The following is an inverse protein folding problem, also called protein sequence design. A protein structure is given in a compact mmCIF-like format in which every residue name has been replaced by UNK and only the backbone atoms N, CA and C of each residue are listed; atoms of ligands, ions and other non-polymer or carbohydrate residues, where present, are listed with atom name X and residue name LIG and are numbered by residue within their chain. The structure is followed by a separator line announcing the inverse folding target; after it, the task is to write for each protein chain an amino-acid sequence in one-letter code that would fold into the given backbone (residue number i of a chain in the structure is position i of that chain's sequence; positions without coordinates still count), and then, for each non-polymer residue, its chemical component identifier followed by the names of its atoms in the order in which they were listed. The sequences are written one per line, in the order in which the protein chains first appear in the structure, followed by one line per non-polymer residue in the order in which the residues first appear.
data_IF_322311432404
#
_entry.id   IF_322311432404
#
_cell.length_a   1.000
_cell.length_b   1.000
_cell.length_c   1.000
_cell.angle_alpha   90.00
_cell.angle_beta   90.00
_cell.angle_gamma   90.00
#
_symmetry.space_group_name_H-M   'P 1'
#
loop_
_entity.id
_entity.type
_entity.pdbx_description
1 polymer ?
#
# COMPACT_ATOMS: atom_id res chain seq x y z
N UNK A 1 -13.32 28.17 15.07
CA UNK A 1 -13.37 26.69 15.55
C UNK A 1 -11.99 26.20 14.52
N UNK A 2 -11.14 25.76 14.61
CA UNK A 2 -10.25 26.05 13.39
C UNK A 2 -10.67 24.24 13.37
N UNK A 3 -10.95 23.89 12.13
CA UNK A 3 -11.07 22.53 11.41
C UNK A 3 -9.40 22.34 11.63
N UNK A 4 -9.20 21.37 12.16
CA UNK A 4 -7.63 20.79 12.48
C UNK A 4 -7.87 19.74 11.10
N UNK A 5 -7.22 19.94 9.94
CA UNK A 5 -6.99 18.98 8.96
C UNK A 5 -6.14 18.18 9.66
N UNK A 6 -6.62 17.11 10.07
CA UNK A 6 -5.50 15.98 10.51
C UNK A 6 -5.49 15.13 8.92
N UNK A 7 -4.51 14.97 8.00
CA UNK A 7 -4.81 14.53 7.14
C UNK A 7 -4.37 13.14 7.50
N UNK A 8 -5.03 12.31 7.79
CA UNK A 8 -5.75 10.98 8.04
C UNK A 8 -4.50 10.17 6.95
N UNK A 9 -3.76 10.65 6.52
CA UNK A 9 -3.34 9.77 4.94
C UNK A 9 -1.50 9.91 4.87
N UNK A 10 -0.92 9.25 4.98
CA UNK A 10 0.32 9.19 4.37
C UNK A 10 1.14 8.85 3.20
N UNK A 11 1.61 9.13 2.26
CA UNK A 11 2.13 8.92 1.62
C UNK A 11 3.58 8.02 1.13
N UNK A 12 3.56 6.82 1.69
CA UNK A 12 4.70 5.89 1.68
C UNK A 12 5.71 5.98 0.67
N UNK A 13 5.09 5.95 -0.49
CA UNK A 13 5.98 5.97 -2.04
C UNK A 13 5.52 6.99 -2.77
N UNK A 14 6.30 7.79 -3.79
CA UNK A 14 5.93 8.49 -4.91
C UNK A 14 7.47 8.21 -6.01
N UNK A 15 6.79 7.94 -6.83
CA UNK A 15 7.87 7.66 -8.04
C UNK A 15 8.07 9.45 -8.70
N UNK A 16 7.58 9.87 -8.73
CA UNK A 16 7.90 11.51 -9.01
C UNK A 16 8.38 12.28 -8.37
N UNK A 17 8.13 12.17 -6.96
CA UNK A 17 8.96 12.86 -6.11
C UNK A 17 10.04 12.40 -4.91
N UNK A 18 10.48 11.06 -5.09
CA UNK A 18 11.28 10.49 -4.68
C UNK A 18 11.21 10.35 -3.33
N UNK A 19 9.87 10.45 -2.63
CA UNK A 19 9.33 11.05 -1.63
C UNK A 19 9.20 9.60 -1.11
N UNK A 20 9.80 9.32 0.30
CA UNK A 20 9.68 7.78 1.16
C UNK A 20 9.48 8.25 2.37
N UNK A 21 8.18 7.61 3.24
CA UNK A 21 7.92 8.21 4.44
C UNK A 21 8.95 7.05 4.93
N UNK A 22 10.11 7.92 6.14
CA UNK A 22 10.99 6.99 7.09
C UNK A 22 10.29 6.15 8.41
N UNK A 23 10.12 5.12 8.11
CA UNK A 23 8.68 4.46 9.34
C UNK A 23 9.56 4.40 10.83
N UNK A 24 10.77 5.05 11.08
CA UNK A 24 11.66 4.77 11.81
C UNK A 24 11.14 5.13 13.61
N UNK A 25 10.22 4.70 14.12
CA UNK A 25 9.52 4.76 15.06
C UNK A 25 7.93 5.62 14.94
N UNK A 26 7.29 5.55 13.93
CA UNK A 26 5.57 5.81 14.14
C UNK A 26 4.78 4.80 14.84
N UNK A 27 4.50 5.24 15.93
CA UNK A 27 3.81 4.56 17.06
C UNK A 27 2.02 4.09 16.33
N UNK A 28 1.92 4.48 15.18
CA UNK A 28 0.72 4.66 14.43
C UNK A 28 0.50 2.94 13.59
N UNK A 29 1.67 2.77 12.96
CA UNK A 29 1.81 1.35 12.41
C UNK A 29 1.93 0.26 13.35
N UNK A 30 0.26 -0.96 13.22
CA UNK A 30 0.48 -1.73 14.01
C UNK A 30 0.99 -2.27 13.77
N UNK A 31 1.57 -4.01 14.66
CA UNK A 31 2.20 -5.41 14.03
C UNK A 31 1.69 -5.69 12.81
N UNK A 32 2.53 -5.59 11.07
CA UNK A 32 2.24 -6.64 9.90
C UNK A 32 1.71 -5.50 9.27
N UNK A 33 0.55 -4.33 9.26
CA UNK A 33 0.06 -3.49 8.45
C UNK A 33 1.19 -2.48 7.49
N UNK A 34 1.78 -3.18 6.80
CA UNK A 34 2.15 -2.39 5.70
C UNK A 34 3.83 -2.01 5.94
N UNK A 35 4.44 -2.32 6.91
CA UNK A 35 6.10 -2.28 6.68
C UNK A 35 6.63 -3.09 5.96
N UNK A 36 6.48 -4.30 5.66
CA UNK A 36 7.12 -5.20 4.52
C UNK A 36 7.65 -4.49 3.13
N UNK A 37 6.02 -4.68 3.10
CA UNK A 37 5.94 -3.58 1.57
C UNK A 37 6.94 -2.34 1.56
N UNK A 38 6.94 -1.62 2.58
CA UNK A 38 7.64 -0.43 2.84
C UNK A 38 9.20 -0.69 2.98
N UNK A 39 9.73 -1.92 3.79
CA UNK A 39 10.53 -2.42 3.46
C UNK A 39 11.45 -2.61 2.02
N UNK A 40 10.66 -3.32 1.65
CA UNK A 40 11.04 -4.13 0.19
C UNK A 40 10.90 -3.32 -0.73
N UNK A 41 10.31 -1.82 -0.23
CA UNK A 41 10.13 -0.30 -1.30
C UNK A 41 12.09 -0.04 -1.16
N UNK A 42 11.93 0.50 0.37
CA UNK A 42 13.47 0.84 0.55
C UNK A 42 14.20 0.04 -0.20
N UNK A 43 14.29 -1.39 -0.21
CA UNK A 43 15.32 -2.01 -0.89
C UNK A 43 15.36 -1.48 -2.31
N UNK A 44 14.61 -1.59 -3.13
CA UNK A 44 13.95 -1.48 -4.34
C UNK A 44 14.85 -0.55 -4.84
N UNK A 45 14.15 0.77 -4.48
CA UNK A 45 14.83 1.96 -4.34
C UNK A 45 16.29 2.45 -3.80
N UNK A 46 17.05 1.50 -2.98
CA UNK A 46 18.47 1.92 -2.81
C UNK A 46 18.99 1.11 -3.68
N UNK A 47 18.86 0.00 -4.17
CA UNK A 47 19.59 -0.10 -5.50
C UNK A 47 19.06 0.34 -6.93
N UNK A 48 18.52 1.33 -6.91
CA UNK A 48 18.32 2.41 -7.65
C UNK A 48 17.46 1.70 -9.21
N UNK A 49 16.47 0.81 -8.34
CA UNK A 49 15.54 -0.14 -9.93
C UNK A 49 14.16 0.72 -9.21
N UNK A 50 13.05 0.74 -10.13
CA UNK A 50 11.89 1.26 -10.10
C UNK A 50 10.65 0.12 -9.70
N UNK A 51 9.78 -0.01 -8.57
CA UNK A 51 9.13 -1.05 -8.25
C UNK A 51 8.05 -1.72 -8.63
N UNK A 52 8.14 -2.61 -8.93
CA UNK A 52 7.01 -3.40 -10.14
C UNK A 52 6.95 -4.13 -8.60
N UNK A 53 5.37 -4.36 -8.73
CA UNK A 53 4.64 -5.89 -7.82
C UNK A 53 3.86 -6.53 -8.38
N UNK A 54 3.82 -7.72 -7.76
CA UNK A 54 2.76 -8.59 -8.12
C UNK A 54 2.13 -8.64 -7.14
N UNK A 55 0.37 -8.55 -7.26
CA UNK A 55 -0.55 -8.94 -5.79
C UNK A 55 -1.26 -10.24 -6.52
N UNK A 56 -1.16 -11.06 -5.45
CA UNK A 56 -2.09 -12.63 -5.24
C UNK A 56 -3.47 -12.59 -4.64
N UNK A 57 -4.23 -12.87 -4.89
CA UNK A 57 -5.69 -13.87 -3.76
C UNK A 57 -5.12 -15.34 -3.32
N UNK A 58 -3.76 -15.42 -3.53
CA UNK A 58 -3.07 -17.06 -2.59
C UNK A 58 -2.23 -16.82 -1.95
N UNK A 59 -1.65 -17.29 -1.74
CA UNK A 59 0.03 -18.35 -1.34
C UNK A 59 0.77 -18.05 -2.17
N UNK A 60 0.37 -19.46 -3.07
CA UNK A 60 1.41 -19.95 -3.70
C UNK A 60 1.42 -18.60 -4.90
N UNK A 61 0.90 -17.98 -5.08
CA UNK A 61 1.43 -16.68 -6.34
C UNK A 61 1.09 -17.04 -7.20
N UNK A 62 -0.13 -17.98 -7.65
CA UNK A 62 -0.70 -18.65 -8.81
C UNK A 62 -2.27 -17.75 -9.32
N UNK A 63 -2.37 -17.16 -8.30
CA UNK A 63 -4.08 -16.27 -8.68
C UNK A 63 -3.99 -14.87 -8.62
N UNK A 64 -3.81 -14.17 -9.53
CA UNK A 64 -3.65 -12.69 -9.25
C UNK A 64 -4.98 -11.71 -8.63
N UNK A 65 -4.25 -10.83 -7.74
CA UNK A 65 -5.51 -9.67 -8.01
C UNK A 65 -5.68 -8.88 -8.73
N UNK A 66 -7.10 -8.15 -8.82
CA UNK A 66 -7.19 -7.59 -10.28
C UNK A 66 -7.41 -6.05 -9.38
N UNK A 67 -6.59 -5.35 -10.44
CA UNK A 67 -7.19 -3.81 -9.86
C UNK A 67 -8.69 -2.80 -10.40
N UNK A 68 -8.48 -1.78 -10.11
CA UNK A 68 -9.77 -1.10 -10.58
C UNK A 68 -10.10 -1.06 -11.60
N UNK A 69 -9.50 -1.42 -13.12
CA UNK A 69 -10.31 -1.99 -14.19
C UNK A 69 -10.30 -3.33 -14.87
N UNK A 70 -9.92 -4.00 -13.87
CA UNK A 70 -10.33 -5.33 -13.59
C UNK A 70 -9.08 -6.19 -14.44
N UNK A 71 -7.76 -5.34 -14.26
CA UNK A 71 -6.36 -6.22 -14.71
C UNK A 71 -5.92 -6.71 -13.99
N UNK A 72 -5.19 -8.02 -14.51
CA UNK A 72 -4.37 -9.00 -13.23
C UNK A 72 -3.38 -7.66 -12.67
N UNK A 73 -3.02 -7.98 -11.66
CA UNK A 73 -2.29 -7.02 -10.94
C UNK A 73 -0.60 -7.79 -10.79
N UNK A 74 -0.10 -8.37 -12.47
CA UNK A 74 1.41 -8.92 -12.41
C UNK A 74 2.64 -7.50 -13.02
N UNK A 75 3.26 -7.99 -12.60
CA UNK A 75 4.41 -6.91 -12.71
C UNK A 75 3.99 -5.57 -13.21
N UNK A 76 3.59 -5.59 -12.18
CA UNK A 76 2.88 -4.02 -12.24
C UNK A 76 3.49 -2.58 -11.63
N UNK A 77 4.23 -1.93 -12.44
CA UNK A 77 4.97 -0.29 -12.23
C UNK A 77 3.83 0.01 -11.39
N UNK A 78 4.55 0.62 -10.11
CA UNK A 78 3.67 1.38 -8.66
C UNK A 78 4.46 2.50 -8.92
N UNK A 79 3.50 3.91 -8.82
CA UNK A 79 3.20 4.88 -9.26
C UNK A 79 3.64 5.37 -7.84
N UNK A 80 2.54 5.61 -6.86
CA UNK A 80 1.95 6.08 -5.43
C UNK A 80 1.34 4.78 -4.56
N UNK A 81 1.99 4.84 -3.40
CA UNK A 81 1.62 4.08 -2.16
C UNK A 81 1.25 4.93 -1.02
N UNK A 82 -0.11 5.03 -0.72
CA UNK A 82 -0.70 6.27 0.03
C UNK A 82 -1.19 4.98 1.42
N UNK A 83 -0.93 5.32 2.22
CA UNK A 83 -1.71 4.69 3.81
C UNK A 83 -2.62 5.53 4.32
N UNK A 84 -3.80 4.95 4.47
CA UNK A 84 -4.94 5.81 5.43
C UNK A 84 -5.18 5.67 6.65
N UNK A 85 -5.28 6.14 7.70
CA UNK A 85 -5.17 5.73 9.29
C UNK A 85 -6.61 5.49 9.24
N UNK A 86 -6.47 4.95 10.17
CA UNK A 86 -8.37 4.65 10.71
C UNK A 86 -8.80 5.69 11.39
N UNK A 87 -9.66 6.58 10.69
CA UNK A 87 -10.37 7.71 11.26
C UNK A 87 -11.78 7.80 11.52
N UNK A 88 -12.37 8.45 12.20
CA UNK A 88 -14.33 8.56 11.95
C UNK A 88 -14.53 9.85 11.45
N UNK A 89 -15.79 9.87 10.69
CA UNK A 89 -16.29 11.20 9.74
C UNK A 89 -17.71 11.34 10.03
N UNK A 90 -17.94 12.52 10.17
CA UNK A 90 -19.70 13.24 10.11
C UNK A 90 -20.06 13.12 8.49
N UNK A 91 -21.11 11.93 8.14
CA UNK A 91 -21.63 11.99 6.99
C UNK A 91 -22.97 11.92 6.77
N UNK A 92 -23.70 13.08 6.56
CA UNK A 92 -25.03 13.12 6.78
C UNK A 92 -25.45 13.20 8.07
N UNK A 93 -24.90 13.56 9.04
CA UNK A 93 -25.18 13.66 10.08
C UNK A 93 -25.17 12.48 11.28
N UNK A 94 -24.13 11.15 10.30
CA UNK A 94 -24.38 9.50 10.85
C UNK A 94 -22.49 9.59 11.03
N UNK A 95 -22.14 9.58 12.41
CA UNK A 95 -21.05 8.95 12.60
C UNK A 95 -20.58 7.45 11.80
N UNK A 96 -19.21 7.90 10.89
CA UNK A 96 -18.95 6.80 9.88
C UNK A 96 -17.40 6.30 10.53
N UNK A 97 -17.62 5.20 10.53
CA UNK A 97 -15.75 4.51 10.86
C UNK A 97 -15.04 4.08 9.49
N UNK A 98 -14.08 5.02 8.80
CA UNK A 98 -13.28 4.63 8.01
C UNK A 98 -11.93 4.06 8.47
N UNK A 99 -12.26 2.24 8.13
CA UNK A 99 -10.65 1.17 8.56
C UNK A 99 -9.37 1.64 7.72
N UNK A 100 -8.48 1.72 8.23
CA UNK A 100 -7.49 1.91 7.62
C UNK A 100 -7.16 0.61 6.53
N UNK A 101 -6.26 1.68 5.60
CA UNK A 101 -6.15 0.98 4.02
C UNK A 101 -5.06 1.50 3.64
N UNK A 102 -4.46 0.74 2.65
CA UNK A 102 -3.22 1.21 1.81
C UNK A 102 -4.07 0.80 -0.29
N UNK A 103 -3.59 2.11 -0.69
CA UNK A 103 -3.72 2.26 -1.54
C UNK A 103 -3.04 2.15 -2.93
N UNK A 104 -2.84 1.74 -3.33
CA UNK A 104 -1.48 1.81 -5.42
C UNK A 104 -2.18 2.37 -6.02
N UNK A 105 -1.42 3.34 -6.91
CA UNK A 105 -1.57 3.69 -8.16
C UNK A 105 -0.59 3.30 -8.96
N UNK A 106 -0.79 2.93 -10.28
CA UNK A 106 -0.34 2.12 -11.22
C UNK A 106 -0.09 3.57 -11.84
N UNK A 107 0.95 2.93 -13.44
CA UNK A 107 1.08 3.66 -14.76
C UNK A 107 0.44 4.00 -15.51
N UNK A 108 -1.19 3.17 -15.29
CA UNK A 108 -1.98 3.43 -16.31
C UNK A 108 -3.22 4.45 -15.29
N UNK A 109 -2.95 5.05 -14.14
CA UNK A 109 -3.95 5.25 -13.76
C UNK A 109 -4.56 4.28 -12.51
N UNK A 110 -4.62 2.81 -12.89
CA UNK A 110 -5.82 2.17 -12.50
C UNK A 110 -5.21 1.83 -10.81
N UNK A 111 -5.86 1.67 -9.71
CA UNK A 111 -5.69 1.65 -8.50
C UNK A 111 -5.66 0.26 -7.70
N UNK A 112 -5.24 -0.07 -7.06
CA UNK A 112 -5.36 -1.24 -6.07
C UNK A 112 -5.55 -0.94 -4.96
N UNK A 113 -6.52 -1.32 -3.49
CA UNK A 113 -7.22 -1.39 -2.47
C UNK A 113 -6.96 -2.41 -1.86
N UNK A 114 -6.34 -2.62 -0.30
CA UNK A 114 -6.67 -3.51 0.68
C UNK A 114 -6.36 -2.84 2.16
N UNK A 115 -7.18 -3.21 2.80
CA UNK A 115 -7.39 -3.04 4.30
C UNK A 115 -6.56 -3.68 4.70
N UNK A 116 -6.30 -3.15 5.88
CA UNK A 116 -4.89 -3.75 7.22
C UNK A 116 -6.00 -5.05 7.66
N UNK A 117 -6.91 -5.02 7.72
CA UNK A 117 -7.76 -6.10 8.18
C UNK A 117 -7.95 -7.33 6.86
N UNK A 118 -7.71 -7.32 5.96
CA UNK A 118 -7.94 -7.78 5.14
C UNK A 118 -6.48 -9.03 5.11
N UNK A 119 -6.93 -10.18 4.98
CA UNK A 119 -5.53 -11.19 4.87
C UNK A 119 -6.01 -12.17 3.99
N UNK A 120 -6.42 -11.93 2.68
CA UNK A 120 -6.52 -12.50 1.26
C UNK A 120 -5.82 -12.14 0.47
N UNK A 121 -4.51 -11.23 0.49
CA UNK A 121 -3.85 -10.71 -1.04
C UNK A 121 -2.33 -11.27 -0.28
N UNK A 122 -1.70 -11.16 -1.19
CA UNK A 122 -0.51 -12.00 -0.79
C UNK A 122 0.57 -10.46 -2.16
N UNK A 123 2.13 -10.88 -1.59
CA UNK A 123 2.34 -9.37 -2.61
C UNK A 123 3.69 -10.11 -2.88
N UNK A 124 4.44 -9.83 -4.18
CA UNK A 124 5.82 -9.94 -4.29
C UNK A 124 6.39 -8.40 -5.17
N UNK A 125 7.55 -8.22 -4.36
CA UNK A 125 7.97 -7.23 -5.10
C UNK A 125 9.72 -7.48 -6.18
N UNK A 126 9.65 -6.97 -7.75
CA UNK A 126 10.77 -7.72 -8.23
C UNK A 126 11.80 -7.19 -8.01
N UNK A 127 12.90 -7.79 -7.71
CA UNK A 127 14.21 -7.31 -7.54
C UNK A 127 14.79 -7.02 -5.63
N UNK A 128 13.53 -7.57 -5.22
CA UNK A 128 13.71 -6.91 -3.82
C UNK A 128 14.02 -8.50 -2.91
N UNK A 129 15.30 -8.50 -1.77
CA UNK A 129 15.62 -9.63 -1.26
C UNK A 129 15.95 -9.61 0.20
N UNK A 130 14.89 -11.02 0.79
CA UNK A 130 14.83 -12.09 0.11
C UNK A 130 13.10 -11.95 -1.01
N UNK A 131 13.51 -12.69 -2.25
CA UNK A 131 12.57 -12.68 -3.11
C UNK A 131 11.66 -13.95 -2.74
N UNK A 132 10.56 -13.29 -2.13
CA UNK A 132 9.34 -14.14 -1.01
C UNK A 132 7.99 -13.36 -1.41
N UNK A 133 6.92 -14.49 -0.90
CA UNK A 133 5.67 -13.42 -2.00
C UNK A 133 5.54 -13.82 0.17
N UNK A 134 4.98 -12.42 0.07
CA UNK A 134 4.47 -12.03 1.63
C UNK A 134 3.11 -11.62 1.68
N UNK A 135 2.22 -12.06 2.98
CA UNK A 135 1.28 -11.44 3.35
C UNK A 135 1.16 -9.86 2.99
N UNK A 136 0.09 -8.72 2.20
CA UNK A 136 -0.11 -7.94 2.54
C UNK A 136 -1.48 -7.56 3.40
N UNK A 137 -0.87 -7.33 3.92
CA UNK A 137 -1.65 -6.26 5.30
C UNK A 137 -0.94 -5.13 5.53
#
# INVERSE_FOLDING_TARGET
MKKDFNVNTDVIYNKFSHYLMNYTNQPYLYDGEIESVITDINFALNIGLPVYINIYTNVEGNIFANDSKGNPITNREVVTIIYVHPYTNMVNGFLNNINSYTSYLFEDNSTFRVYDTDQTYYYYINGVFPNDIKLLT
#
